data_IF_012017894509
#
_entry.id   IF_012017894509
#
_cell.length_a   1.000
_cell.length_b   1.000
_cell.length_c   1.000
_cell.angle_alpha   90.00
_cell.angle_beta   90.00
_cell.angle_gamma   90.00
#
_symmetry.space_group_name_H-M   'P 1'
#
loop_
_entity.id
_entity.type
_entity.pdbx_description
1 polymer ?
#
# COMPACT_ATOMS: atom_id res chain seq x y z
N UNK A 1 17.01 3.95 16.32
CA UNK A 1 16.03 3.40 16.79
C UNK A 1 15.22 3.54 16.44
N UNK A 2 14.67 2.78 14.79
CA UNK A 2 12.93 3.27 14.09
C UNK A 2 12.31 2.17 15.26
N UNK A 3 11.22 3.08 16.10
CA UNK A 3 10.65 2.47 17.20
C UNK A 3 9.22 2.29 16.12
N UNK A 4 8.57 1.30 16.32
CA UNK A 4 7.19 0.95 16.01
C UNK A 4 6.34 2.17 16.48
N UNK A 5 5.59 2.47 15.35
CA UNK A 5 4.59 3.22 15.93
C UNK A 5 3.67 2.57 17.17
N UNK A 6 3.68 3.73 18.32
CA UNK A 6 2.94 3.34 19.56
C UNK A 6 1.46 3.55 18.93
N UNK A 7 0.20 3.02 19.09
CA UNK A 7 -1.36 3.53 19.12
C UNK A 7 -1.47 3.08 20.79
N UNK A 8 -2.37 4.02 21.31
CA UNK A 8 -3.26 3.11 22.39
C UNK A 8 -4.18 2.02 21.99
N UNK A 9 -4.40 1.64 23.13
CA UNK A 9 -5.72 0.90 22.98
C UNK A 9 -7.01 0.62 22.35
N UNK A 10 -7.76 2.65 22.73
CA UNK A 10 -8.80 2.69 22.11
C UNK A 10 -8.14 3.07 20.23
N UNK A 11 -7.24 3.32 19.79
CA UNK A 11 -6.48 2.99 18.62
C UNK A 11 -6.40 2.12 17.37
N UNK A 12 -5.94 1.20 18.27
CA UNK A 12 -5.75 0.01 17.65
C UNK A 12 -7.36 -1.06 17.81
N UNK A 13 -8.05 -1.07 18.69
CA UNK A 13 -9.68 -1.34 18.62
C UNK A 13 -9.91 -0.31 17.83
N UNK A 14 -10.23 0.95 17.34
CA UNK A 14 -10.66 1.66 16.22
C UNK A 14 -10.26 0.95 14.63
N UNK A 15 -8.83 0.66 14.80
CA UNK A 15 -8.34 0.31 13.31
C UNK A 15 -9.61 -1.27 13.47
N UNK A 16 -9.38 -2.11 14.55
CA UNK A 16 -10.02 -3.21 14.20
C UNK A 16 -11.38 -3.57 13.77
N UNK A 17 -11.86 -2.82 14.93
CA UNK A 17 -13.42 -2.25 14.34
C UNK A 17 -13.96 -2.24 12.60
N UNK A 18 -13.12 -0.75 12.46
CA UNK A 18 -13.23 -0.29 10.95
C UNK A 18 -12.97 -1.52 10.05
N UNK A 19 -12.26 -2.43 9.92
CA UNK A 19 -11.74 -3.15 9.63
C UNK A 19 -12.43 -4.25 9.23
N UNK A 20 -13.27 -5.00 10.42
CA UNK A 20 -14.01 -5.96 11.08
C UNK A 20 -15.31 -5.79 10.24
N UNK A 21 -15.43 -4.62 8.91
CA UNK A 21 -16.73 -4.33 8.34
C UNK A 21 -16.76 -5.31 7.37
N UNK A 22 -17.86 -5.42 6.16
CA UNK A 22 -18.19 -6.21 5.61
C UNK A 22 -17.41 -5.13 4.66
N UNK A 23 -16.20 -5.50 3.83
CA UNK A 23 -15.15 -4.78 3.10
C UNK A 23 -15.78 -5.56 1.59
N UNK A 24 -16.50 -5.43 0.32
CA UNK A 24 -17.01 -5.59 -0.73
C UNK A 24 -15.52 -4.70 -1.93
N UNK A 25 -16.02 -5.79 -3.43
CA UNK A 25 -15.02 -5.07 -3.99
C UNK A 25 -15.92 -4.13 -5.14
N UNK A 26 -16.24 -2.43 -4.80
CA UNK A 26 -16.25 -1.52 -5.67
C UNK A 26 -16.18 -1.28 -7.30
N UNK A 27 -15.41 -0.94 -7.32
CA UNK A 27 -14.89 -1.03 -8.90
C UNK A 27 -13.42 -0.95 -9.55
N UNK A 28 -12.89 -1.71 -11.10
CA UNK A 28 -11.87 -1.42 -11.88
C UNK A 28 -12.05 0.12 -12.13
N UNK A 29 -10.66 0.62 -12.39
CA UNK A 29 -10.76 1.82 -12.95
C UNK A 29 -9.63 1.70 -13.87
N UNK A 30 -9.32 1.61 -15.27
CA UNK A 30 -8.33 1.61 -16.37
C UNK A 30 -8.60 3.28 -17.08
N UNK A 31 -9.06 3.80 -16.38
CA UNK A 31 -8.98 5.39 -17.30
C UNK A 31 -9.47 6.35 -16.18
N UNK A 32 -9.05 7.39 -16.08
CA UNK A 32 -9.69 8.74 -14.77
C UNK A 32 -11.22 9.14 -14.97
N UNK A 33 -11.47 9.06 -16.17
CA UNK A 33 -13.17 9.54 -16.72
C UNK A 33 -13.81 7.93 -15.71
N UNK A 34 -13.56 7.05 -15.38
CA UNK A 34 -14.35 6.05 -14.70
C UNK A 34 -13.91 6.14 -13.04
N UNK A 35 -13.11 6.82 -12.57
CA UNK A 35 -12.98 7.19 -10.74
C UNK A 35 -14.44 7.67 -10.74
N UNK A 36 -14.49 6.31 -9.45
CA UNK A 36 -15.95 6.48 -8.33
C UNK A 36 -15.45 8.56 -7.68
N UNK A 37 -16.79 9.07 -7.52
CA UNK A 37 -16.80 9.86 -6.60
C UNK A 37 -16.09 9.51 -5.14
N UNK A 38 -15.74 10.99 -4.82
CA UNK A 38 -14.23 11.10 -3.60
C UNK A 38 -15.65 10.97 -2.71
N UNK A 39 -14.97 10.07 -1.81
CA UNK A 39 -15.95 9.65 -0.65
C UNK A 39 -14.85 9.59 0.52
N UNK A 40 -15.04 10.12 1.64
CA UNK A 40 -14.48 9.68 2.68
C UNK A 40 -12.77 9.96 2.58
N UNK A 41 -12.17 9.09 3.05
CA UNK A 41 -10.40 8.82 2.88
C UNK A 41 -10.10 8.03 2.16
N UNK A 42 -9.24 8.18 1.23
CA UNK A 42 -8.68 7.01 0.28
C UNK A 42 -7.17 6.69 -0.04
N UNK A 43 -7.05 5.51 0.76
CA UNK A 43 -5.45 5.05 0.32
C UNK A 43 -5.10 4.61 -0.54
N UNK A 44 -4.30 4.22 -0.82
CA UNK A 44 -3.68 3.42 -1.89
C UNK A 44 -2.39 2.47 -1.31
N UNK A 45 -2.46 0.97 -1.71
CA UNK A 45 -1.29 0.00 -1.65
C UNK A 45 -0.62 -0.32 -3.10
N UNK A 46 0.84 0.36 -2.90
CA UNK A 46 1.55 -0.19 -4.22
C UNK A 46 2.50 -0.90 -3.63
N UNK A 47 3.05 -1.37 -4.44
CA UNK A 47 4.61 -2.27 -4.61
C UNK A 47 4.94 -3.26 -5.74
N UNK A 48 6.04 -3.89 -5.50
CA UNK A 48 6.57 -4.50 -6.78
C UNK A 48 5.51 -5.75 -7.19
N UNK A 49 5.66 -6.38 -8.16
CA UNK A 49 4.73 -7.58 -8.42
C UNK A 49 5.24 -8.82 -7.11
N UNK A 50 4.24 -9.63 -6.74
CA UNK A 50 4.51 -10.61 -5.51
C UNK A 50 4.99 -10.16 -4.30
N UNK A 51 5.03 -8.75 -3.96
CA UNK A 51 5.25 -8.16 -3.06
C UNK A 51 4.66 -8.34 -1.44
N UNK A 52 2.91 -9.07 -2.00
CA UNK A 52 2.30 -9.15 -0.99
C UNK A 52 1.19 -8.57 -1.15
N UNK A 53 1.19 -7.24 -1.54
CA UNK A 53 0.33 -6.46 -1.89
C UNK A 53 -1.36 -6.92 -1.05
N UNK A 54 -1.90 -8.01 -2.16
CA UNK A 54 -3.22 -8.60 -2.18
C UNK A 54 -3.26 -9.58 -1.27
N UNK A 55 -2.16 -10.38 -0.72
CA UNK A 55 -2.47 -10.76 0.57
C UNK A 55 -3.03 -9.94 1.93
N UNK A 56 -1.54 -9.00 2.19
CA UNK A 56 -1.61 -7.73 2.56
C UNK A 56 -3.63 -7.15 2.90
N UNK A 57 -3.73 -6.67 1.99
CA UNK A 57 -5.32 -6.50 1.47
C UNK A 57 -6.36 -7.35 2.09
N UNK A 58 -6.33 -8.48 2.29
CA UNK A 58 -7.16 -9.79 2.48
C UNK A 58 -6.70 -9.93 4.18
N UNK A 59 -5.87 -9.77 4.60
CA UNK A 59 -5.28 -9.74 5.68
C UNK A 59 -6.09 -8.41 6.53
N UNK A 60 -5.83 -7.18 5.88
CA UNK A 60 -6.46 -5.91 6.80
C UNK A 60 -7.78 -6.26 6.82
N UNK A 61 -8.50 -6.85 5.97
CA UNK A 61 -9.88 -6.84 6.04
C UNK A 61 -10.51 -8.04 6.00
N UNK A 62 -9.48 -8.63 6.69
CA UNK A 62 -10.30 -10.29 7.10
C UNK A 62 -10.69 -11.13 6.03
N UNK A 63 -10.88 -11.18 4.56
CA UNK A 63 -11.50 -11.59 3.49
C UNK A 63 -10.71 -12.34 2.47
N UNK A 64 -10.91 -13.66 2.74
CA UNK A 64 -10.15 -14.31 1.81
C UNK A 64 -10.70 -13.89 0.53
N UNK A 65 -9.67 -13.77 -0.22
CA UNK A 65 -9.62 -13.43 -1.93
C UNK A 65 -10.43 -12.31 -2.72
N UNK A 66 -10.67 -11.43 -1.22
CA UNK A 66 -11.08 -9.71 -1.84
C UNK A 66 -10.34 -9.18 -2.87
N UNK A 67 -8.77 -9.05 -2.46
CA UNK A 67 -7.93 -8.62 -3.67
C UNK A 67 -7.40 -10.15 -4.33
N UNK A 68 -7.29 -9.69 -5.37
CA UNK A 68 -6.88 -11.41 -6.16
C UNK A 68 -5.64 -11.24 -6.30
N UNK A 69 -4.53 -12.43 -6.25
CA UNK A 69 -3.32 -12.32 -6.31
C UNK A 69 -3.78 -12.71 -7.68
N UNK A 70 -3.23 -11.84 -8.74
CA UNK A 70 -2.98 -11.87 -10.69
C UNK A 70 -1.69 -12.42 -10.82
N UNK A 71 -1.71 -13.87 -11.06
CA UNK A 71 -0.42 -14.81 -11.16
C UNK A 71 -0.21 -14.32 -13.09
N UNK A 72 -0.68 -13.75 -13.52
CA UNK A 72 -0.99 -13.32 -15.48
C UNK A 72 -0.16 -12.33 -15.71
N UNK A 73 1.01 -12.31 -15.86
CA UNK A 73 1.82 -11.16 -16.41
C UNK A 73 0.50 -10.54 -17.50
N UNK A 74 0.57 -8.99 -17.59
CA UNK A 74 0.39 -8.02 -18.74
C UNK A 74 -1.13 -7.91 -18.67
N UNK A 75 -1.75 -8.39 -17.68
CA UNK A 75 -3.58 -7.79 -17.97
C UNK A 75 -3.21 -6.33 -17.87
N UNK A 76 -4.41 -5.59 -18.27
CA UNK A 76 -4.90 -4.31 -18.44
C UNK A 76 -4.69 -3.96 -16.67
N UNK A 77 -3.77 -2.77 -16.37
CA UNK A 77 -3.32 -2.51 -15.01
C UNK A 77 -3.96 -1.51 -14.69
N UNK A 78 -5.59 -2.15 -14.44
CA UNK A 78 -5.92 -1.27 -13.48
C UNK A 78 -6.07 -0.99 -11.86
N UNK A 79 -6.73 0.27 -11.19
CA UNK A 79 -6.47 0.60 -9.72
C UNK A 79 -8.26 0.08 -9.35
N UNK A 80 -8.27 -0.79 -8.13
CA UNK A 80 -8.92 -1.61 -7.88
C UNK A 80 -9.49 -1.03 -6.81
N UNK A 81 -10.77 -0.56 -6.13
CA UNK A 81 -11.54 0.17 -5.27
C UNK A 81 -12.03 -0.65 -4.11
N UNK A 82 -12.02 -1.15 -3.18
CA UNK A 82 -12.33 -1.55 -2.36
C UNK A 82 -13.39 -0.16 -0.90
N UNK A 83 -14.34 -1.08 -0.37
CA UNK A 83 -15.04 0.05 0.64
C UNK A 83 -15.51 -1.03 1.12
N UNK A 84 -15.96 -0.65 2.63
CA UNK A 84 -17.17 -1.13 3.48
C UNK A 84 -18.19 -0.24 3.86
N UNK A 85 -19.57 -0.38 3.71
CA UNK A 85 -20.50 0.29 4.60
C UNK A 85 -20.32 1.24 5.74
N UNK A 86 -20.57 1.99 5.75
CA UNK A 86 -19.86 3.03 7.08
C UNK A 86 -18.65 2.91 7.41
N UNK A 87 -17.50 2.73 6.77
CA UNK A 87 -16.67 2.93 6.80
C UNK A 87 -15.93 4.20 6.17
N UNK A 88 -15.18 4.89 6.87
CA UNK A 88 -14.65 6.48 6.67
C UNK A 88 -13.32 6.16 5.56
N UNK A 89 -12.87 5.11 4.96
CA UNK A 89 -12.30 5.19 4.50
C UNK A 89 -12.22 4.24 3.03
N UNK A 90 -11.91 4.14 1.91
CA UNK A 90 -12.12 3.51 0.35
C UNK A 90 -10.27 2.84 0.48
N UNK A 91 -10.26 1.42 0.23
CA UNK A 91 -8.65 0.70 -0.01
C UNK A 91 -8.61 0.68 -1.76
N UNK A 92 -7.51 0.79 -2.26
CA UNK A 92 -7.28 1.16 -3.49
C UNK A 92 -6.05 0.32 -3.74
N UNK A 93 -6.12 -0.86 -4.11
CA UNK A 93 -4.97 -1.64 -4.75
C UNK A 93 -4.60 -1.09 -6.23
N UNK A 94 -3.25 -0.54 -6.22
CA UNK A 94 -2.91 -0.25 -7.43
C UNK A 94 -1.63 -1.60 -8.65
N UNK A 95 -2.04 -1.07 -9.14
CA UNK A 95 -1.21 -2.31 -9.91
C UNK A 95 0.55 -2.39 -9.78
N UNK A 96 0.87 -3.67 -9.42
CA UNK A 96 2.25 -3.78 -9.14
C UNK A 96 3.11 -3.42 -10.04
N UNK A 97 3.82 -2.75 -9.93
CA UNK A 97 5.37 -2.13 -10.92
C UNK A 97 6.74 -3.05 -10.80
N UNK A 98 7.39 -2.90 -12.00
CA UNK A 98 8.71 -4.23 -12.07
C UNK A 98 8.27 -5.17 -13.09
N UNK A 99 7.58 -5.11 -13.53
CA UNK A 99 7.24 -6.19 -14.62
C UNK A 99 8.07 -6.07 -15.90
N UNK A 100 8.91 -7.29 -15.86
CA UNK A 100 9.97 -7.15 -16.97
C UNK A 100 9.89 -7.56 -18.68
N UNK A 101 8.24 -7.75 -18.89
CA UNK A 101 7.72 -7.93 -19.99
C UNK A 101 6.75 -7.26 -20.94
N UNK A 102 6.52 -6.44 -19.74
CA UNK A 102 4.97 -5.59 -20.41
C UNK A 102 5.06 -4.65 -21.91
N UNK A 103 4.56 -4.96 -22.93
CA UNK A 103 4.81 -4.12 -24.16
C UNK A 103 4.83 -2.08 -23.65
N UNK A 104 6.01 -1.98 -24.05
CA UNK A 104 6.20 -0.16 -23.96
C UNK A 104 4.76 0.42 -23.48
N UNK A 105 4.21 0.21 -24.81
CA UNK A 105 2.86 1.35 -24.32
C UNK A 105 2.07 0.95 -23.90
N UNK A 106 1.74 -0.25 -23.12
CA UNK A 106 1.21 -0.26 -22.12
C UNK A 106 1.56 -0.71 -20.46
N UNK A 107 2.85 -0.30 -20.44
CA UNK A 107 4.08 0.41 -19.22
C UNK A 107 3.58 1.98 -19.63
N UNK A 108 3.48 2.76 -20.17
CA UNK A 108 3.18 4.28 -20.50
C UNK A 108 1.75 4.12 -20.36
N UNK A 109 1.00 3.74 -20.77
CA UNK A 109 -0.16 3.99 -20.09
C UNK A 109 -0.90 3.97 -18.80
N UNK A 110 -0.63 2.75 -18.35
CA UNK A 110 -0.51 2.68 -16.67
C UNK A 110 0.16 3.66 -16.03
N UNK A 111 1.43 4.17 -16.71
CA UNK A 111 2.16 5.24 -15.57
C UNK A 111 2.00 6.24 -15.49
N UNK A 112 1.60 6.61 -16.39
CA UNK A 112 0.15 7.96 -16.89
C UNK A 112 -0.99 7.88 -16.40
N UNK A 113 -1.49 7.08 -15.86
CA UNK A 113 -2.76 6.53 -14.96
C UNK A 113 -2.45 7.00 -13.47
N UNK A 114 -1.81 6.10 -13.39
CA UNK A 114 -1.04 6.32 -12.12
C UNK A 114 -0.41 7.45 -11.44
N UNK A 115 0.16 7.87 -12.34
CA UNK A 115 0.76 9.77 -12.15
C UNK A 115 -0.67 10.72 -11.99
N UNK A 116 -1.75 10.43 -13.21
CA UNK A 116 -3.03 11.00 -13.17
C UNK A 116 -3.63 10.95 -11.97
N UNK A 117 -3.86 9.90 -11.26
CA UNK A 117 -4.40 9.29 -9.83
C UNK A 117 -4.03 10.19 -8.82
N UNK A 118 -2.16 10.02 -8.64
CA UNK A 118 -1.90 10.17 -7.60
C UNK A 118 -1.95 11.82 -7.53
N UNK A 119 -1.52 12.73 -8.53
CA UNK A 119 -2.05 14.20 -8.55
C UNK A 119 -3.37 14.90 -8.49
N UNK A 120 -4.29 13.61 -9.26
CA UNK A 120 -5.60 14.41 -9.64
C UNK A 120 -6.82 13.86 -8.35
N UNK A 121 -6.36 13.05 -6.70
CA UNK A 121 -7.18 12.76 -6.30
C UNK A 121 -7.20 13.29 -5.30
N UNK A 122 -7.87 14.41 -4.64
CA UNK A 122 -7.51 14.89 -3.24
C UNK A 122 -8.14 14.52 -2.00
N UNK A 123 -8.81 13.26 -2.25
CA UNK A 123 -9.20 12.33 -0.94
C UNK A 123 -7.86 11.76 -0.45
N UNK A 124 -7.22 10.98 -1.46
CA UNK A 124 -5.70 10.44 -1.15
C UNK A 124 -4.93 11.07 -0.58
N UNK A 125 -5.35 10.45 0.68
CA UNK A 125 -4.27 10.42 1.92
C UNK A 125 -3.03 10.12 2.30
N UNK A 126 -2.67 9.03 1.53
CA UNK A 126 -1.48 8.24 1.82
C UNK A 126 -1.48 6.88 0.89
N UNK A 127 -0.13 6.56 0.26
CA UNK A 127 0.09 5.68 -0.04
C UNK A 127 0.99 4.80 0.42
N UNK A 128 0.10 3.33 0.95
CA UNK A 128 1.43 2.65 1.49
C UNK A 128 2.16 1.78 0.27
N UNK A 129 3.81 1.97 0.39
CA UNK A 129 4.57 1.35 -0.60
C UNK A 129 5.15 0.06 0.04
N UNK A 130 4.55 -0.88 -0.95
CA UNK A 130 5.04 -2.13 -0.33
C UNK A 130 6.32 -2.69 -0.51
N UNK A 131 7.39 -3.18 0.58
CA UNK A 131 8.47 -3.89 0.36
C UNK A 131 8.88 -4.83 0.99
N UNK A 132 8.99 -6.40 -0.04
CA UNK A 132 9.27 -7.03 0.81
C UNK A 132 10.75 -7.33 1.39
N UNK A 133 10.24 -7.84 2.69
CA UNK A 133 11.52 -7.47 4.17
C UNK A 133 12.85 -8.43 3.83
N UNK A 134 12.34 -9.77 2.09
CA UNK A 134 13.43 -10.58 2.48
C UNK A 134 14.68 -10.07 1.49
N UNK A 135 14.04 -9.01 0.61
CA UNK A 135 15.11 -8.28 -0.60
C UNK A 135 15.40 -6.56 -0.26
N UNK A 136 14.36 -6.07 0.62
CA UNK A 136 14.28 -4.76 1.00
C UNK A 136 14.67 -3.84 -0.51
N UNK A 137 14.58 -2.36 -0.46
CA UNK A 137 14.78 -2.00 -1.66
C UNK A 137 15.20 -2.09 -2.85
N UNK A 138 14.83 -2.45 -3.84
CA UNK A 138 15.38 -2.25 -5.26
C UNK A 138 14.32 -0.99 -6.08
N UNK A 139 15.71 -0.93 -7.37
CA UNK A 139 15.83 -0.02 -8.41
C UNK A 139 14.10 0.99 -8.79
N UNK A 140 13.66 -0.36 -8.91
CA UNK A 140 11.77 -0.11 -9.43
C UNK A 140 11.22 0.70 -8.05
N UNK A 141 11.79 0.35 -6.64
CA UNK A 141 11.21 1.00 -5.83
C UNK A 141 11.20 2.39 -5.39
N UNK A 142 12.63 2.49 -5.94
CA UNK A 142 13.70 3.81 -5.94
C UNK A 142 13.04 5.07 -6.81
N UNK A 143 12.44 4.08 -8.16
CA UNK A 143 11.33 4.80 -9.06
C UNK A 143 10.30 5.08 -8.45
N UNK A 144 9.71 4.26 -7.78
CA UNK A 144 8.38 4.65 -7.51
C UNK A 144 8.20 5.40 -6.73
N UNK A 145 9.01 5.71 -5.57
CA UNK A 145 9.30 6.62 -4.41
C UNK A 145 9.79 7.98 -5.19
N UNK A 146 10.56 8.06 -6.01
CA UNK A 146 10.58 9.17 -6.99
C UNK A 146 8.99 9.85 -7.46
N UNK A 147 8.42 9.15 -8.12
CA UNK A 147 7.12 9.22 -8.66
C UNK A 147 6.37 9.92 -7.81
N UNK A 148 6.21 9.17 -6.53
CA UNK A 148 5.53 9.74 -5.31
C UNK A 148 5.77 11.18 -4.63
N UNK A 149 7.40 11.43 -5.07
CA UNK A 149 8.03 12.63 -4.42
C UNK A 149 7.45 13.42 -5.31
N UNK A 150 7.58 13.44 -6.81
CA UNK A 150 6.90 14.31 -8.03
C UNK A 150 5.68 14.35 -8.03
N UNK A 151 4.98 13.69 -7.68
CA UNK A 151 3.46 14.24 -7.50
C UNK A 151 2.81 14.66 -6.01
N UNK A 152 3.82 14.73 -5.05
CA UNK A 152 3.76 15.56 -3.74
C UNK A 152 2.71 14.59 -2.93
N UNK A 153 2.55 13.17 -2.83
CA UNK A 153 1.86 11.66 -2.36
C UNK A 153 2.36 11.96 -1.24
N UNK A 154 1.71 12.46 -0.16
CA UNK A 154 2.41 11.20 1.54
C UNK A 154 2.46 9.87 1.61
N UNK A 155 3.52 8.98 1.23
CA UNK A 155 3.58 7.42 1.80
C UNK A 155 4.17 6.88 2.42
N UNK A 156 3.86 6.24 2.96
CA UNK A 156 4.65 5.37 4.04
C UNK A 156 4.86 3.81 3.70
N UNK A 157 5.87 3.32 4.05
CA UNK A 157 6.74 2.27 3.76
C UNK A 157 5.80 0.81 5.08
N UNK A 158 5.95 -0.17 4.10
CA UNK A 158 5.48 -1.49 4.71
C UNK A 158 5.98 -2.39 4.30
N UNK A 159 7.00 -3.08 5.22
CA UNK A 159 7.80 -4.06 5.23
C UNK A 159 7.11 -5.42 5.31
N UNK A 160 6.59 -5.84 3.83
CA UNK A 160 6.11 -7.21 4.04
C UNK A 160 7.12 -8.24 3.98
N UNK A 161 6.07 -9.74 4.63
CA UNK A 161 6.81 -10.95 4.51
C UNK A 161 7.78 -11.29 5.90
N UNK A 162 7.88 -9.75 7.16
CA UNK A 162 8.49 -10.02 8.20
C UNK A 162 8.81 -11.01 8.81
N UNK A 163 7.97 -12.48 8.94
CA UNK A 163 8.33 -13.49 9.16
C UNK A 163 9.11 -14.58 8.56
N UNK A 164 9.34 -13.95 7.40
CA UNK A 164 10.60 -14.87 6.78
C UNK A 164 11.93 -13.87 6.70
N UNK A 165 12.01 -12.89 7.59
CA UNK A 165 13.68 -12.63 8.16
C UNK A 165 13.87 -12.73 9.32
N UNK A 166 15.67 -12.72 9.79
CA UNK A 166 15.39 -12.51 10.92
C UNK A 166 15.57 -11.67 12.20
N UNK A 167 15.05 -11.59 12.94
CA UNK A 167 14.90 -10.03 13.37
C UNK A 167 15.78 -9.15 13.61
N UNK A 168 17.24 -9.57 13.95
CA UNK A 168 18.09 -8.46 13.95
C UNK A 168 18.15 -8.45 12.11
N UNK A 169 18.28 -8.79 11.25
CA UNK A 169 18.29 -8.80 9.53
C UNK A 169 17.02 -7.54 9.51
N UNK A 170 16.01 -7.85 9.84
CA UNK A 170 14.58 -6.85 9.72
C UNK A 170 14.84 -5.70 10.43
N UNK A 171 15.42 -5.87 11.87
CA UNK A 171 16.15 -4.33 12.51
C UNK A 171 17.48 -3.37 11.55
N UNK A 172 17.96 -3.99 11.03
CA UNK A 172 18.98 -3.62 10.48
C UNK A 172 18.44 -3.03 9.07
N UNK A 173 17.26 -3.88 8.28
CA UNK A 173 16.52 -3.33 7.20
C UNK A 173 15.95 -1.84 7.41
N UNK A 174 14.95 -1.99 8.68
CA UNK A 174 14.59 -1.29 9.18
C UNK A 174 15.32 0.40 9.27
N UNK A 175 16.56 0.02 9.44
CA UNK A 175 17.26 1.15 9.83
C UNK A 175 17.72 1.71 8.58
N UNK A 176 18.32 0.83 8.07
CA UNK A 176 18.68 1.32 6.36
C UNK A 176 17.76 1.95 5.32
N UNK A 177 16.34 1.24 5.45
CA UNK A 177 15.18 2.05 4.78
C UNK A 177 14.88 3.17 5.46
N UNK A 178 14.93 3.53 7.01
CA UNK A 178 14.99 4.90 7.55
C UNK A 178 15.07 6.10 6.77
N UNK A 179 17.02 5.50 6.54
CA UNK A 179 17.90 6.28 5.97
C UNK A 179 17.69 6.93 4.69
N UNK A 180 17.30 5.85 4.22
CA UNK A 180 16.62 6.53 2.53
C UNK A 180 15.69 7.20 2.55
N UNK A 181 14.70 7.22 3.46
CA UNK A 181 13.43 8.46 3.37
C UNK A 181 13.54 9.53 4.24
N UNK A 182 14.35 9.39 5.17
CA UNK A 182 15.23 10.88 5.37
C UNK A 182 15.53 11.54 4.69
N UNK A 183 15.46 10.87 3.35
CA UNK A 183 15.94 12.84 2.52
C UNK A 183 15.34 12.59 1.13
N UNK A 184 14.06 12.11 1.34
CA UNK A 184 12.90 12.05 0.78
C UNK A 184 11.53 12.54 1.02
N UNK A 185 10.99 14.08 0.83
CA UNK A 185 10.46 14.98 0.79
C UNK A 185 8.62 14.06 1.55
N UNK A 186 8.08 13.43 0.84
CA UNK A 186 6.96 12.58 0.86
C UNK A 186 6.70 11.64 1.47
N UNK A 187 8.25 11.09 1.77
CA UNK A 187 8.49 9.79 2.35
C UNK A 187 7.48 9.96 3.95
N UNK A 188 6.64 9.40 4.58
CA UNK A 188 6.40 9.28 6.06
C UNK A 188 7.37 8.17 7.25
N UNK A 189 8.05 8.85 8.06
CA UNK A 189 9.61 8.48 8.68
C UNK A 189 9.23 7.27 9.16
N UNK A 190 7.80 7.00 9.73
CA UNK A 190 7.52 5.46 10.03
C UNK A 190 7.25 4.67 9.56
N UNK A 191 8.21 3.28 9.50
CA UNK A 191 7.97 1.93 8.99
C UNK A 191 7.01 0.91 9.78
N UNK A 192 6.51 0.28 9.43
CA UNK A 192 5.59 -0.61 9.52
C UNK A 192 6.05 -1.89 9.19
N UNK A 193 6.79 -3.15 9.84
CA UNK A 193 6.84 -4.11 9.35
C UNK A 193 5.25 -4.95 9.74
N UNK A 194 5.43 -6.01 8.61
CA UNK A 194 4.18 -6.73 8.49
C UNK A 194 4.17 -8.79 8.28
N UNK A 195 3.23 -9.04 8.42
CA UNK A 195 3.28 -10.49 7.94
C UNK A 195 1.84 -11.19 8.05
N UNK A 196 1.48 -11.23 6.48
CA UNK A 196 -0.42 -11.74 6.34
C UNK A 196 -0.43 -12.80 6.65
N UNK A 197 0.85 -13.70 7.14
CA UNK A 197 0.90 -15.11 7.29
C UNK A 197 0.51 -15.17 9.18
N UNK A 198 1.81 -14.42 9.76
CA UNK A 198 1.60 -14.15 11.13
C UNK A 198 0.63 -13.63 11.84
N UNK A 199 -0.38 -12.46 11.18
CA UNK A 199 -0.70 -10.99 11.88
C UNK A 199 -0.10 -10.60 12.17
N UNK A 200 1.08 -10.48 11.98
CA UNK A 200 2.35 -9.14 13.04
C UNK A 200 2.08 -7.62 12.19
N UNK A 201 1.99 -7.28 12.95
CA UNK A 201 1.48 -5.29 12.32
C UNK A 201 0.78 -5.30 11.84
N UNK A 202 -0.47 -6.23 11.55
CA UNK A 202 -1.81 -5.36 10.80
C UNK A 202 -2.62 -4.96 11.49
N UNK A 203 -2.58 -4.78 13.07
CA UNK A 203 -3.59 -4.09 13.59
C UNK A 203 -2.91 -2.68 14.02
N UNK A 204 -1.41 -2.85 13.96
CA UNK A 204 -0.78 -1.10 13.94
C UNK A 204 -0.90 -0.61 11.94
N UNK A 205 -0.62 -1.47 11.36
CA UNK A 205 -1.71 -0.86 9.98
C UNK A 205 -2.96 -0.54 9.85
N UNK A 206 -3.77 -1.49 10.63
CA UNK A 206 -5.55 -0.42 10.80
C UNK A 206 -5.45 0.36 11.45
N UNK A 207 -4.78 0.37 12.74
CA UNK A 207 -4.96 1.91 13.57
C UNK A 207 -4.11 3.13 12.65
N UNK A 208 -3.32 2.72 12.07
CA UNK A 208 -2.13 4.02 11.44
C UNK A 208 -3.38 4.42 10.06
N UNK A 209 -4.08 3.41 9.43
CA UNK A 209 -5.07 3.97 8.72
C UNK A 209 -6.13 4.32 9.18
N UNK A 210 -7.12 4.00 10.33
CA UNK A 210 -8.15 4.59 11.01
C UNK A 210 -7.82 5.88 11.84
N UNK A 211 -6.56 6.25 11.66
CA UNK A 211 -5.96 7.49 12.38
C UNK A 211 -5.88 8.39 11.12
N UNK A 212 -5.86 7.66 10.19
CA UNK A 212 -6.02 9.40 9.17
C UNK A 212 -6.94 9.90 9.07
N UNK A 213 -6.71 11.53 8.32
CA UNK A 213 -7.96 12.75 8.34
C UNK A 213 -8.96 12.60 7.00
#
# INVERSE_FOLDING_TARGET
MTDLPEYTDEQLEAGRLMFNRPWTFQTSVADMRQLPASRGTEIAFAGRSNVGKSSLINALTGRKGLARTSNTPGRTQMLNFFGAEGASVTVVDMPGYGYAQAPKEMVDAWTRLVFSYLRGRPNLRRVFLLIDSRHGIKENDLEAMQLLDKAAVVYQVVLTKADKIKPGQLATLMTATAEILRKRPAAHPVLIPTSSEKGLGIDLLRAEICALP
#
